data_IF_648012533926
#
_entry.id   IF_648012533926
#
_cell.length_a   1.000
_cell.length_b   1.000
_cell.length_c   1.000
_cell.angle_alpha   90.00
_cell.angle_beta   90.00
_cell.angle_gamma   90.00
#
_symmetry.space_group_name_H-M   'P 1'
#
loop_
_entity.id
_entity.type
_entity.pdbx_description
1 polymer ?
#
# COMPACT_ATOMS: atom_id res chain seq x y z
N UNK A 1 9.93 1.04 -10.83
CA UNK A 1 8.97 1.18 -10.16
C UNK A 1 8.84 0.51 -9.01
N UNK A 2 8.40 0.94 -7.81
CA UNK A 2 7.90 0.54 -6.75
C UNK A 2 7.07 -0.61 -6.76
N UNK A 3 7.65 -1.20 -5.79
CA UNK A 3 6.90 -2.82 -5.27
C UNK A 3 6.94 -2.72 -3.90
N UNK A 4 5.40 -2.22 -3.52
CA UNK A 4 4.62 -2.85 -2.01
C UNK A 4 3.70 -3.68 -1.87
N UNK A 5 4.02 -4.45 -0.93
CA UNK A 5 3.92 -5.77 -0.38
C UNK A 5 3.05 -5.59 0.76
N UNK A 6 1.71 -6.01 1.15
CA UNK A 6 0.56 -5.92 1.92
C UNK A 6 -0.03 -7.81 1.58
N UNK A 7 0.09 -7.75 3.09
CA UNK A 7 -0.27 -9.31 3.46
C UNK A 7 -2.09 -9.28 2.94
N UNK A 8 -1.95 -10.50 2.59
CA UNK A 8 -3.44 -10.88 1.49
C UNK A 8 -4.77 -11.67 2.94
N UNK A 9 -4.91 -10.44 3.61
CA UNK A 9 -5.90 -11.15 4.53
C UNK A 9 -7.04 -10.03 4.85
N UNK A 10 -8.19 -10.71 4.96
CA UNK A 10 -9.42 -9.59 4.51
C UNK A 10 -9.19 -8.08 5.71
N UNK A 11 -8.43 -8.31 6.89
CA UNK A 11 -8.37 -6.83 7.69
C UNK A 11 -7.84 -5.78 6.73
N UNK A 12 -6.65 -6.29 5.49
CA UNK A 12 -6.46 -5.10 4.56
C UNK A 12 -6.90 -5.03 3.52
N UNK A 13 -8.08 -5.57 3.25
CA UNK A 13 -8.57 -5.58 1.70
C UNK A 13 -9.16 -4.70 1.32
N UNK A 14 -9.35 -3.53 2.20
CA UNK A 14 -9.95 -2.17 2.31
C UNK A 14 -8.71 -1.60 1.61
N UNK A 15 -7.64 -1.17 2.60
CA UNK A 15 -6.55 -1.00 2.21
C UNK A 15 -5.68 -1.24 0.77
N UNK A 16 -6.14 -2.28 0.56
CA UNK A 16 -6.04 -3.01 -0.98
C UNK A 16 -6.51 -2.77 -2.20
N UNK A 17 -7.66 -2.34 -2.34
CA UNK A 17 -8.65 -2.17 -2.61
C UNK A 17 -8.39 -0.36 -2.92
N UNK A 18 -7.88 0.10 -2.08
CA UNK A 18 -7.87 1.68 -2.05
C UNK A 18 -6.09 1.90 -2.92
N UNK A 19 -5.72 0.91 -3.03
CA UNK A 19 -4.38 1.04 -3.47
C UNK A 19 -3.89 0.25 -4.70
N UNK A 20 -5.22 -0.41 -4.68
CA UNK A 20 -5.00 -0.81 -6.42
C UNK A 20 -5.79 0.26 -7.00
N UNK A 21 -6.42 1.12 -6.89
CA UNK A 21 -6.70 2.42 -7.64
C UNK A 21 -6.09 3.18 -7.92
N UNK A 22 -4.73 3.51 -7.31
CA UNK A 22 -3.88 4.27 -7.57
C UNK A 22 -2.43 3.62 -8.18
N UNK A 23 -2.43 2.28 -7.77
CA UNK A 23 -1.37 1.71 -8.18
C UNK A 23 -1.42 1.03 -10.05
N UNK A 24 -0.29 1.29 -10.57
CA UNK A 24 -0.57 1.27 -12.00
C UNK A 24 -0.60 -0.67 -12.00
N UNK A 25 -0.48 -1.40 -11.31
CA UNK A 25 -0.55 -2.87 -11.29
C UNK A 25 -0.77 -3.44 -9.84
N UNK A 26 -1.48 -4.45 -9.71
CA UNK A 26 -2.12 -4.99 -8.36
C UNK A 26 -2.31 -6.19 -8.68
N UNK A 27 -1.31 -7.22 -8.17
CA UNK A 27 -1.55 -8.91 -8.41
C UNK A 27 -0.97 -9.37 -6.89
N UNK A 28 -1.67 -11.00 -7.02
CA UNK A 28 -1.35 -11.93 -5.83
C UNK A 28 0.10 -12.22 -5.81
N UNK A 29 0.66 -12.53 -5.13
CA UNK A 29 1.88 -13.83 -4.81
C UNK A 29 2.01 -14.18 -3.39
N UNK A 30 1.91 -15.25 -3.66
CA UNK A 30 1.63 -16.16 -2.39
C UNK A 30 0.59 -15.73 -1.21
N UNK A 31 1.30 -15.25 0.10
CA UNK A 31 -0.19 -14.33 1.06
C UNK A 31 0.05 -13.00 0.97
N UNK A 32 0.67 -12.40 -0.29
CA UNK A 32 0.70 -10.95 -0.17
C UNK A 32 0.30 -10.06 -1.50
N UNK A 33 -0.71 -9.42 -1.81
CA UNK A 33 -0.83 -8.42 -2.61
C UNK A 33 0.30 -7.45 -2.84
N UNK A 34 1.28 -7.95 -4.03
CA UNK A 34 1.97 -6.58 -4.70
C UNK A 34 0.92 -5.84 -5.33
N UNK A 35 1.36 -4.37 -4.93
CA UNK A 35 1.03 -2.80 -5.62
C UNK A 35 2.25 -2.37 -6.02
N UNK A 36 2.20 -2.09 -7.45
CA UNK A 36 3.16 -1.57 -8.42
C UNK A 36 2.92 -0.33 -8.87
N UNK A 37 4.16 0.42 -8.93
CA UNK A 37 3.96 2.14 -9.45
C UNK A 37 5.18 2.42 -10.01
N UNK A 38 5.34 2.82 -10.57
CA UNK A 38 6.80 3.86 -11.82
C UNK A 38 6.69 5.11 -10.70
N UNK A 39 5.54 5.73 -10.22
CA UNK A 39 5.72 7.33 -10.52
C UNK A 39 5.26 6.93 -8.22
N UNK A 40 5.14 8.14 -7.62
CA UNK A 40 4.97 8.15 -6.19
C UNK A 40 3.24 7.59 -6.37
N UNK A 41 3.38 6.27 -5.40
CA UNK A 41 2.12 5.97 -5.00
C UNK A 41 1.85 6.58 -3.73
N UNK A 42 0.19 6.92 -3.57
CA UNK A 42 -0.15 7.60 -2.30
C UNK A 42 -1.43 7.11 -2.17
N UNK A 43 -1.20 6.68 -1.16
CA UNK A 43 -2.82 6.04 -0.81
C UNK A 43 -3.28 6.70 0.36
N UNK A 44 -4.67 7.18 0.48
CA UNK A 44 -5.24 7.95 1.33
C UNK A 44 -6.10 7.54 2.20
N UNK A 45 -5.57 7.47 3.73
CA UNK A 45 -6.01 6.58 5.00
C UNK A 45 -7.76 7.05 5.00
N UNK A 46 -8.51 7.85 4.77
CA UNK A 46 -9.85 7.92 4.92
C UNK A 46 -11.23 7.17 3.66
N UNK A 47 -10.02 7.42 2.57
CA UNK A 47 -10.50 6.20 1.75
C UNK A 47 -10.34 4.95 1.41
N UNK A 48 -9.15 4.21 2.68
CA UNK A 48 -9.06 2.80 2.90
C UNK A 48 -9.82 2.59 3.99
N UNK A 49 -10.28 3.78 4.94
CA UNK A 49 -11.61 3.10 5.76
C UNK A 49 -11.08 2.19 6.70
N UNK A 50 -9.62 1.87 6.83
CA UNK A 50 -9.61 1.37 7.72
C UNK A 50 -9.32 1.65 8.99
N UNK A 51 -9.24 0.39 10.30
CA UNK A 51 -8.65 0.49 11.74
C UNK A 51 -7.22 1.17 11.45
N UNK A 52 -7.01 1.81 12.88
CA UNK A 52 -5.53 2.40 13.13
C UNK A 52 -4.46 1.49 13.36
N UNK A 53 -5.13 0.46 14.04
CA UNK A 53 -3.66 -0.53 13.69
C UNK A 53 -3.79 -1.47 12.46
N UNK A 54 -4.65 -2.01 11.79
CA UNK A 54 -4.13 -1.88 9.99
C UNK A 54 -3.49 -1.22 9.29
N UNK A 55 -3.77 0.06 9.33
CA UNK A 55 -3.59 1.08 8.66
C UNK A 55 -2.01 1.00 9.20
N UNK A 56 -0.79 1.04 10.60
CA UNK A 56 0.30 1.31 10.44
C UNK A 56 0.64 -0.41 10.26
N UNK A 57 -0.12 -1.31 10.40
CA UNK A 57 0.67 -2.55 9.59
C UNK A 57 0.63 -2.88 8.31
N UNK A 58 -0.35 -2.13 7.30
CA UNK A 58 -0.22 -2.44 5.79
C UNK A 58 0.91 -2.55 4.92
N UNK A 59 2.22 -1.78 5.49
CA UNK A 59 3.75 -2.33 4.74
C UNK A 59 3.90 -3.29 5.16
N UNK A 60 4.42 -4.43 4.70
CA UNK A 60 4.58 -5.57 4.96
C UNK A 60 6.37 -5.69 4.45
N UNK A 61 6.34 -5.53 3.32
CA UNK A 61 7.20 -5.17 2.41
C UNK A 61 7.46 -3.78 1.57
N UNK A 62 8.74 -3.46 1.03
CA UNK A 62 8.89 -2.43 -0.01
C UNK A 62 10.63 -2.61 -0.99
N UNK A 63 10.15 -2.65 -1.77
CA UNK A 63 11.12 -2.55 -2.41
C UNK A 63 11.16 -1.07 -3.89
N UNK A 64 12.43 -0.72 -4.19
CA UNK A 64 12.68 0.42 -4.91
C UNK A 64 11.99 1.75 -4.62
N UNK A 65 11.55 1.40 -3.70
CA UNK A 65 11.07 3.30 -3.27
C UNK A 65 11.14 3.07 -1.48
N UNK A 66 10.93 5.11 -1.17
CA UNK A 66 11.10 5.03 0.18
C UNK A 66 9.57 5.41 0.50
N UNK A 67 9.12 5.38 2.03
CA UNK A 67 8.25 5.73 2.93
C UNK A 67 8.56 7.37 3.23
N UNK A 68 8.08 8.19 1.96
CA UNK A 68 7.84 9.91 2.45
C UNK A 68 6.85 10.05 3.66
N UNK A 69 6.27 9.72 3.89
CA UNK A 69 4.58 9.92 4.82
C UNK A 69 4.25 8.57 5.19
N UNK A 70 3.96 8.21 6.13
CA UNK A 70 2.84 7.41 6.92
C UNK A 70 2.50 7.77 7.85
N UNK A 71 1.57 8.08 8.21
CA UNK A 71 0.82 8.85 9.13
C UNK A 71 -0.47 8.36 8.98
N UNK A 72 -1.64 9.91 9.62
CA UNK A 72 -2.95 9.86 9.94
C UNK A 72 -3.59 10.02 8.66
N UNK A 73 -3.05 10.04 7.43
CA UNK A 73 -3.85 11.30 6.58
C UNK A 73 -3.01 10.11 5.47
N UNK A 74 -1.79 10.00 5.51
CA UNK A 74 -1.90 9.56 4.20
C UNK A 74 -0.57 8.41 4.15
N UNK A 75 -0.62 7.22 3.24
CA UNK A 75 0.73 6.57 2.86
C UNK A 75 1.27 7.28 1.51
N UNK A 76 2.76 7.02 1.79
CA UNK A 76 3.54 8.20 0.45
C UNK A 76 4.49 7.25 0.51
N UNK A 77 4.75 6.48 -0.72
CA UNK A 77 6.08 6.33 -1.25
C UNK A 77 6.32 6.38 -2.40
N UNK A 78 7.69 7.14 -2.53
CA UNK A 78 8.17 7.65 -3.58
C UNK A 78 9.68 6.72 -4.15
N UNK A 79 10.02 6.81 -5.24
CA UNK A 79 10.85 5.69 -6.31
C UNK A 79 11.81 6.51 -5.41
N UNK A 80 12.97 5.20 -4.95
CA UNK A 80 13.99 5.22 -4.90
C UNK A 80 15.24 5.85 -6.05
#
# INVERSE_FOLDING_TARGET
MIELYVLDVPEFRAFIDEGAKVADQCRTIGNYVLLCSNDTLVIDRRQAGVRQAVWYSAVGALRHGKVAQFDKDALRVEPE
#
